data_IF_884808598145
#
_entry.id   IF_884808598145
#
_cell.length_a   1.000
_cell.length_b   1.000
_cell.length_c   1.000
_cell.angle_alpha   90.00
_cell.angle_beta   90.00
_cell.angle_gamma   90.00
#
_symmetry.space_group_name_H-M   'P 1'
#
loop_
_entity.id
_entity.type
_entity.pdbx_description
1 polymer ?
#
# COMPACT_ATOMS: atom_id res chain seq x y z
N UNK A 1 33.22 55.91 30.15
CA UNK A 1 32.37 56.38 29.90
C UNK A 1 31.48 55.70 29.45
N UNK A 2 30.18 55.16 30.01
CA UNK A 2 29.21 54.78 29.79
C UNK A 2 28.55 55.83 28.18
N UNK A 3 28.99 55.31 26.67
CA UNK A 3 28.27 55.73 25.85
C UNK A 3 26.47 55.81 25.59
N UNK A 4 25.99 56.61 26.05
CA UNK A 4 24.39 56.99 26.37
C UNK A 4 24.12 56.38 24.30
N UNK A 5 23.80 55.35 24.54
CA UNK A 5 23.04 55.83 22.87
C UNK A 5 21.82 56.60 22.76
N UNK A 6 21.74 56.86 21.50
CA UNK A 6 20.47 57.62 21.09
C UNK A 6 19.38 57.20 21.30
N UNK A 7 18.38 57.74 21.05
CA UNK A 7 16.88 57.12 20.81
C UNK A 7 16.88 56.14 19.36
N UNK A 8 17.35 56.70 18.56
CA UNK A 8 17.74 56.35 17.38
C UNK A 8 18.18 55.20 16.74
N UNK A 9 19.79 55.16 17.60
CA UNK A 9 20.57 54.44 17.68
C UNK A 9 19.89 52.65 18.56
N UNK A 10 19.04 53.65 19.46
CA UNK A 10 18.42 52.36 20.34
C UNK A 10 17.19 51.53 19.65
N UNK A 11 16.58 52.32 18.59
CA UNK A 11 15.33 52.01 18.23
C UNK A 11 16.00 51.29 16.56
N UNK A 12 17.12 51.56 16.10
CA UNK A 12 17.79 51.23 14.80
C UNK A 12 17.98 49.29 15.43
N UNK A 13 19.11 49.12 16.38
CA UNK A 13 18.98 47.93 17.34
C UNK A 13 18.34 46.92 17.40
N UNK A 14 17.37 47.69 17.98
CA UNK A 14 15.66 47.27 18.01
C UNK A 14 15.07 46.40 17.19
N UNK A 15 15.30 46.99 15.97
CA UNK A 15 14.83 46.43 14.55
C UNK A 15 15.58 45.39 14.10
N UNK A 16 16.99 45.90 14.03
CA UNK A 16 17.66 44.93 13.65
C UNK A 16 17.66 43.41 13.75
N UNK A 17 17.45 43.23 15.74
CA UNK A 17 17.80 42.39 16.11
C UNK A 17 15.84 41.81 16.04
N UNK A 18 15.15 42.92 16.42
CA UNK A 18 13.61 41.93 15.65
C UNK A 18 13.90 40.99 13.98
N UNK A 19 14.77 41.95 13.42
CA UNK A 19 14.66 41.19 12.04
C UNK A 19 15.60 39.79 11.87
N UNK A 20 16.63 39.82 12.75
CA UNK A 20 17.51 38.47 13.03
C UNK A 20 16.57 37.62 13.65
N UNK A 21 15.67 37.56 14.76
CA UNK A 21 14.66 36.90 15.22
C UNK A 21 13.37 36.29 13.98
N UNK A 22 13.06 37.16 13.18
CA UNK A 22 12.26 36.92 12.08
C UNK A 22 12.95 36.18 10.76
N UNK A 23 14.03 36.77 10.53
CA UNK A 23 15.01 35.74 9.98
C UNK A 23 15.37 34.22 10.13
N UNK A 24 15.54 34.18 11.58
CA UNK A 24 15.27 33.13 12.56
C UNK A 24 13.66 32.32 11.87
N UNK A 25 12.95 32.47 12.34
CA UNK A 25 11.73 31.64 12.49
C UNK A 25 11.72 31.60 11.02
N UNK A 26 12.08 32.38 10.12
CA UNK A 26 11.80 32.04 8.96
C UNK A 26 12.58 30.73 8.18
N UNK A 27 13.77 30.99 8.24
CA UNK A 27 14.81 29.83 8.22
C UNK A 27 14.28 28.37 8.91
N UNK A 28 13.67 28.23 10.08
CA UNK A 28 12.89 27.07 10.82
C UNK A 28 11.85 26.74 10.02
N UNK A 29 11.22 27.35 9.64
CA UNK A 29 9.91 27.69 8.87
C UNK A 29 9.83 26.74 7.41
N UNK A 30 10.73 26.71 6.66
CA UNK A 30 11.76 26.28 5.66
C UNK A 30 12.24 25.48 5.40
N UNK A 31 12.96 25.18 6.43
CA UNK A 31 13.23 24.16 6.81
C UNK A 31 12.40 22.67 7.15
N UNK A 32 11.60 23.12 7.88
CA UNK A 32 10.01 21.97 8.54
C UNK A 32 9.77 21.79 6.90
N UNK A 33 9.35 22.72 6.22
CA UNK A 33 8.42 22.42 4.75
C UNK A 33 9.88 21.58 4.10
N UNK A 34 10.48 21.88 3.75
CA UNK A 34 11.87 21.53 3.19
C UNK A 34 11.73 19.79 3.62
N UNK A 35 11.51 19.25 4.80
CA UNK A 35 11.78 17.88 5.71
C UNK A 35 10.19 17.47 5.32
N UNK A 36 9.12 18.18 5.18
CA UNK A 36 7.76 17.53 4.96
C UNK A 36 7.73 17.27 3.18
N UNK A 37 8.42 18.15 2.47
CA UNK A 37 8.59 17.67 1.16
C UNK A 37 9.19 16.72 0.98
N UNK A 38 10.69 16.70 1.26
CA UNK A 38 11.54 15.00 1.48
C UNK A 38 11.18 14.01 1.71
N UNK A 39 10.11 14.24 2.75
CA UNK A 39 9.29 12.89 3.93
C UNK A 39 8.52 12.38 2.20
N UNK A 40 7.41 13.03 2.09
CA UNK A 40 6.45 12.84 1.00
C UNK A 40 7.01 12.33 -0.39
N UNK A 41 7.89 13.53 -0.96
CA UNK A 41 9.00 12.52 -1.94
C UNK A 41 8.87 11.09 -1.80
N UNK A 42 10.22 10.74 -0.75
CA UNK A 42 10.76 9.57 -0.17
C UNK A 42 9.53 8.24 -0.07
N UNK A 43 8.50 8.45 0.34
CA UNK A 43 7.34 7.71 0.71
C UNK A 43 6.84 7.44 -1.27
N UNK A 44 6.03 8.12 -1.87
CA UNK A 44 5.94 8.06 -3.11
C UNK A 44 7.18 6.98 -3.87
N UNK A 45 8.45 7.30 -3.65
CA UNK A 45 9.57 6.71 -4.45
C UNK A 45 9.43 5.23 -3.81
N UNK A 46 9.21 5.04 -2.43
CA UNK A 46 9.21 3.96 -1.78
C UNK A 46 7.71 2.93 -1.93
N UNK A 47 6.93 3.62 -2.15
CA UNK A 47 5.80 2.79 -2.37
C UNK A 47 5.77 2.51 -3.89
N UNK A 48 6.46 3.21 -5.19
CA UNK A 48 7.00 2.77 -6.18
C UNK A 48 7.92 1.78 -6.56
N UNK A 49 8.73 1.93 -5.84
CA UNK A 49 9.31 0.57 -5.40
C UNK A 49 9.40 -0.36 -5.26
N UNK A 50 8.58 -0.55 -4.03
CA UNK A 50 8.13 -1.43 -3.57
C UNK A 50 6.70 -2.15 -4.67
N UNK A 51 6.08 -1.58 -5.70
CA UNK A 51 5.26 -2.15 -6.45
C UNK A 51 6.13 -2.82 -7.23
N UNK A 52 7.03 -2.36 -7.74
CA UNK A 52 8.30 -2.85 -9.16
C UNK A 52 8.51 -3.80 -8.18
N UNK A 53 9.30 -4.21 -7.47
CA UNK A 53 9.71 -5.08 -6.61
C UNK A 53 8.79 -6.53 -6.57
N UNK A 54 7.40 -5.94 -6.11
CA UNK A 54 6.42 -6.96 -5.91
C UNK A 54 5.65 -7.78 -7.70
N UNK A 55 5.29 -6.43 -8.67
CA UNK A 55 5.60 -7.20 -9.83
C UNK A 55 6.66 -8.38 -10.04
N UNK A 56 7.54 -7.63 -10.10
CA UNK A 56 8.51 -8.78 -10.44
C UNK A 56 8.66 -9.53 -9.70
N UNK A 57 8.64 -9.84 -8.84
CA UNK A 57 8.51 -11.12 -7.89
C UNK A 57 7.11 -12.05 -8.66
N UNK A 58 6.02 -11.08 -8.41
CA UNK A 58 4.81 -11.95 -8.96
C UNK A 58 4.60 -12.81 -10.29
N UNK A 59 5.52 -12.06 -11.31
CA UNK A 59 5.75 -12.43 -12.59
C UNK A 59 6.89 -13.85 -12.63
N UNK A 60 7.86 -13.62 -11.69
CA UNK A 60 8.79 -14.72 -11.47
C UNK A 60 8.56 -16.31 -11.00
N UNK A 61 7.01 -15.83 -9.84
CA UNK A 61 5.99 -16.98 -9.37
C UNK A 61 5.43 -17.41 -10.66
N UNK A 62 5.08 -16.41 -11.08
CA UNK A 62 3.93 -16.70 -12.29
C UNK A 62 4.39 -17.51 -13.25
N UNK A 63 5.96 -17.41 -13.21
CA UNK A 63 6.66 -18.34 -14.27
C UNK A 63 6.93 -19.46 -13.72
N UNK A 64 7.75 -19.55 -12.95
CA UNK A 64 7.33 -21.24 -12.02
C UNK A 64 6.38 -21.79 -11.99
N UNK A 65 5.68 -21.37 -11.98
CA UNK A 65 4.06 -21.80 -11.93
C UNK A 65 3.94 -22.33 -13.40
N UNK A 66 3.85 -21.46 -14.44
CA UNK A 66 3.84 -22.05 -15.53
C UNK A 66 4.40 -23.34 -16.04
N UNK A 67 6.33 -23.23 -15.42
CA UNK A 67 7.16 -24.05 -15.81
C UNK A 67 6.78 -25.79 -15.33
N UNK A 68 6.18 -25.39 -14.57
CA UNK A 68 5.49 -26.57 -13.47
C UNK A 68 4.76 -27.12 -14.09
N UNK A 69 3.67 -26.92 -14.48
CA UNK A 69 2.55 -26.84 -15.05
C UNK A 69 2.88 -27.62 -16.37
N UNK A 70 4.25 -26.60 -17.35
CA UNK A 70 4.50 -27.42 -18.44
C UNK A 70 5.37 -28.89 -18.42
N UNK A 71 5.80 -28.79 -17.34
CA UNK A 71 6.74 -30.12 -16.93
C UNK A 71 5.19 -31.09 -16.20
N UNK A 72 4.27 -31.08 -15.69
CA UNK A 72 2.76 -32.41 -15.43
C UNK A 72 2.46 -32.32 -16.61
N UNK A 73 2.37 -31.30 -17.63
CA UNK A 73 1.64 -31.56 -18.84
C UNK A 73 2.69 -32.78 -19.87
N UNK A 74 4.06 -32.53 -19.35
CA UNK A 74 4.69 -33.27 -20.67
C UNK A 74 5.48 -34.62 -19.99
N UNK A 75 3.90 -35.14 -19.01
CA UNK A 75 4.22 -36.11 -18.36
C UNK A 75 4.66 -36.57 -16.85
N UNK A 76 5.38 -35.37 -16.65
CA UNK A 76 6.21 -35.67 -15.22
C UNK A 76 4.78 -35.85 -14.34
N UNK A 77 5.52 -36.92 -12.98
CA UNK A 77 4.44 -36.66 -11.79
C UNK A 77 5.19 -35.61 -10.64
N UNK A 78 4.27 -35.32 -9.75
CA UNK A 78 5.03 -34.23 -8.81
C UNK A 78 5.62 -35.62 -7.72
N UNK A 79 5.54 -36.15 -7.69
CA UNK A 79 6.69 -37.22 -7.11
C UNK A 79 8.10 -37.27 -8.00
N UNK A 80 7.85 -37.54 -9.17
CA UNK A 80 8.84 -37.51 -10.09
C UNK A 80 10.33 -35.66 -9.77
N UNK A 81 9.06 -35.13 -9.96
CA UNK A 81 9.72 -33.54 -9.82
C UNK A 81 10.21 -33.61 -8.82
N UNK A 82 9.79 -34.06 -7.54
CA UNK A 82 10.30 -33.77 -6.07
C UNK A 82 11.38 -34.76 -5.64
N UNK A 83 10.97 -36.22 -6.81
CA UNK A 83 12.54 -36.85 -6.64
C UNK A 83 13.67 -36.37 -7.08
N UNK A 84 13.48 -35.17 -8.29
CA UNK A 84 15.05 -34.39 -8.63
C UNK A 84 14.90 -33.59 -7.89
N UNK A 85 14.73 -32.84 -7.05
CA UNK A 85 14.63 -31.56 -6.50
C UNK A 85 14.22 -30.52 -6.70
N UNK A 86 12.68 -30.59 -8.05
CA UNK A 86 12.07 -29.55 -8.17
C UNK A 86 10.31 -29.89 -7.69
N UNK A 87 10.20 -29.30 -6.17
CA UNK A 87 8.79 -29.10 -5.98
C UNK A 87 8.12 -28.26 -6.12
N UNK A 88 6.83 -28.68 -5.86
CA UNK A 88 5.87 -28.00 -6.01
C UNK A 88 5.76 -26.49 -5.29
N UNK A 89 5.89 -25.31 -6.85
CA UNK A 89 6.12 -23.85 -6.22
C UNK A 89 5.31 -23.56 -5.21
N UNK A 90 5.83 -22.55 -4.64
CA UNK A 90 5.38 -22.18 -3.57
C UNK A 90 3.90 -21.37 -2.87
N UNK A 91 3.99 -20.78 -4.50
CA UNK A 91 2.52 -20.20 -4.55
C UNK A 91 1.67 -21.27 -5.57
N UNK A 92 1.91 -22.08 -5.87
CA UNK A 92 1.08 -23.28 -5.95
C UNK A 92 0.20 -23.98 -4.68
N UNK A 93 1.55 -24.62 -3.71
CA UNK A 93 1.11 -24.80 -2.49
C UNK A 93 0.66 -24.12 -1.45
N UNK A 94 0.47 -23.09 -1.56
CA UNK A 94 -0.26 -21.82 -0.59
C UNK A 94 -1.84 -21.96 -0.66
N UNK A 95 -2.39 -21.49 -2.81
CA UNK A 95 -3.36 -21.63 -2.75
C UNK A 95 -4.03 -22.95 -2.55
N UNK A 96 -3.00 -24.15 -2.64
CA UNK A 96 -4.06 -25.33 -2.46
C UNK A 96 -4.44 -25.12 -0.59
N UNK A 97 -3.54 -24.84 0.04
CA UNK A 97 -3.43 -24.86 2.15
C UNK A 97 -4.75 -23.91 1.86
N UNK A 98 -4.80 -23.09 1.21
CA UNK A 98 -6.04 -22.06 1.43
C UNK A 98 -7.41 -22.09 1.19
N UNK A 99 -7.36 -23.11 -0.18
CA UNK A 99 -8.77 -23.99 -0.90
C UNK A 99 -8.96 -24.83 0.36
N UNK A 100 -7.76 -25.79 0.79
CA UNK A 100 -8.02 -26.73 1.97
C UNK A 100 -8.60 -25.83 3.32
N UNK A 101 -8.59 -24.98 3.82
CA UNK A 101 -9.37 -24.11 4.68
C UNK A 101 -10.83 -23.61 4.61
N UNK A 102 -11.12 -23.59 3.62
CA UNK A 102 -12.45 -22.76 3.61
C UNK A 102 -13.49 -24.10 3.40
N UNK A 103 -14.45 -24.07 5.03
CA UNK A 103 -15.55 -24.80 4.96
C UNK A 103 -16.31 -24.51 3.90
N UNK A 104 -17.59 -25.33 3.73
CA UNK A 104 -18.39 -25.51 2.74
C UNK A 104 -19.65 -24.85 3.00
N UNK A 105 -19.53 -23.34 3.29
CA UNK A 105 -20.71 -22.91 3.49
C UNK A 105 -21.97 -23.34 2.38
N UNK A 106 -22.87 -24.02 2.70
CA UNK A 106 -24.03 -23.47 2.32
C UNK A 106 -24.62 -23.72 0.91
N UNK A 107 -25.16 -25.16 0.74
CA UNK A 107 -25.97 -25.15 -0.65
C UNK A 107 -27.35 -24.82 0.36
N UNK A 108 -28.18 -23.84 0.34
CA UNK A 108 -29.21 -23.07 0.13
C UNK A 108 -30.07 -23.59 -0.97
N UNK A 109 -30.63 -24.33 -0.66
CA UNK A 109 -32.20 -24.88 -1.57
C UNK A 109 -32.95 -23.05 -2.13
N UNK A 110 -33.47 -23.67 -3.17
CA UNK A 110 -34.17 -23.15 -3.58
C UNK A 110 -35.43 -23.42 -3.50
N UNK A 111 -36.20 -22.51 -2.75
CA UNK A 111 -37.82 -22.51 -2.37
C UNK A 111 -38.80 -21.94 -3.48
N UNK A 112 -39.44 -22.42 -4.27
CA UNK A 112 -40.41 -21.85 -4.82
C UNK A 112 -41.09 -20.93 -4.28
N UNK A 113 -40.94 -19.08 -5.25
CA UNK A 113 -42.22 -18.49 -4.64
C UNK A 113 -43.58 -18.37 -5.74
N UNK A 114 -44.06 -18.87 -4.94
CA UNK A 114 -45.98 -18.76 -5.10
C UNK A 114 -46.11 -17.56 -5.53
N UNK A 115 -46.94 -16.97 -6.91
CA UNK A 115 -47.28 -15.75 -7.17
C UNK A 115 -48.66 -15.93 -6.63
N UNK A 116 -49.02 -14.23 -5.96
CA UNK A 116 -50.64 -13.95 -5.94
C UNK A 116 -50.11 -12.67 -5.94
N UNK A 117 -50.80 -12.07 -7.00
CA UNK A 117 -50.77 -11.06 -7.53
C UNK A 117 -52.35 -10.67 -6.94
N UNK A 118 -52.92 -9.90 -5.97
CA UNK A 118 -54.74 -9.48 -5.90
C UNK A 118 -54.14 -8.11 -5.64
N UNK A 119 -55.32 -7.45 -6.40
CA UNK A 119 -55.75 -6.25 -6.89
C UNK A 119 -55.88 -4.88 -5.42
N UNK A 120 -55.15 -4.12 -5.55
CA UNK A 120 -56.21 -3.00 -5.14
C UNK A 120 -57.15 -2.53 -5.56
N UNK A 121 -58.29 -2.50 -4.65
CA UNK A 121 -60.02 -2.15 -5.12
C UNK A 121 -60.58 -1.41 -3.76
N UNK A 122 -60.95 -0.32 -3.89
CA UNK A 122 -61.74 0.98 -3.40
C UNK A 122 -62.26 1.30 -2.23
N UNK A 123 -62.10 2.32 -1.94
CA UNK A 123 -62.87 3.44 -1.57
C UNK A 123 -63.92 3.00 -0.76
N UNK A 124 -63.98 3.21 0.76
CA UNK A 124 -65.96 3.78 1.16
C UNK A 124 -65.50 4.93 2.34
#
# INVERSE_FOLDING_TARGET
MATTLTPEEAIERAKRLQEDRINAVRAVAEARQRLVDVQEETARELADLQARIAERVADAERDDVRAYNAAQSAGWSADELRKIGLPEPEKKARVRRRAARKPAASRTTPEPAETSADEGTAAG
#
